data_IF_549533954642
#
_entry.id   IF_549533954642
#
_cell.length_a   1.000
_cell.length_b   1.000
_cell.length_c   1.000
_cell.angle_alpha   90.00
_cell.angle_beta   90.00
_cell.angle_gamma   90.00
#
_symmetry.space_group_name_H-M   'P 1'
#
loop_
_entity.id
_entity.type
_entity.pdbx_description
1 polymer ?
#
# COMPACT_ATOMS: atom_id res chain seq x y z
N UNK A 1 -11.07 10.13 -6.22
CA UNK A 1 -11.06 10.39 -4.72
C UNK A 1 -9.37 9.59 -4.68
N UNK A 2 -8.42 10.18 -4.38
CA UNK A 2 -7.43 10.15 -4.91
C UNK A 2 -6.97 9.63 -2.92
N UNK A 3 -6.37 8.86 -2.22
CA UNK A 3 -5.67 8.28 -1.07
C UNK A 3 -4.79 8.50 -1.10
N UNK A 4 -3.91 8.87 -0.35
CA UNK A 4 -2.50 8.85 0.08
C UNK A 4 -2.57 8.54 1.60
N UNK A 5 -1.81 7.04 1.90
CA UNK A 5 -2.16 6.99 3.03
C UNK A 5 0.02 6.59 3.36
N UNK A 6 0.77 7.55 4.36
CA UNK A 6 1.67 7.54 4.48
C UNK A 6 1.62 6.22 5.68
N UNK A 7 3.39 6.04 6.12
CA UNK A 7 3.70 5.92 7.66
C UNK A 7 3.10 4.53 7.50
N UNK A 8 3.18 3.85 5.98
CA UNK A 8 3.05 1.82 6.03
C UNK A 8 4.24 1.33 6.30
N UNK A 9 4.37 0.00 7.53
CA UNK A 9 5.65 -0.53 7.33
C UNK A 9 6.34 -0.88 5.81
N UNK A 10 7.12 -1.26 6.02
CA UNK A 10 7.98 -2.07 4.41
C UNK A 10 7.65 -3.05 4.14
N UNK A 11 7.11 -3.99 4.82
CA UNK A 11 6.33 -4.83 4.85
C UNK A 11 5.06 -5.12 4.53
N UNK A 12 4.15 -4.21 4.78
CA UNK A 12 3.31 -3.99 4.26
C UNK A 12 3.09 -4.13 2.21
N UNK A 13 2.18 -5.54 2.27
CA UNK A 13 1.97 -5.84 0.65
C UNK A 13 0.75 -5.13 0.22
N UNK A 14 0.87 -5.42 -1.20
CA UNK A 14 -0.32 -4.42 -1.47
C UNK A 14 -1.85 -4.98 -1.36
N UNK A 15 -1.36 -6.81 -1.28
CA UNK A 15 -2.42 -7.78 -0.77
C UNK A 15 -2.83 -7.52 0.44
N UNK A 16 -2.39 -6.96 1.38
CA UNK A 16 -2.83 -6.56 2.64
C UNK A 16 -3.21 -5.45 2.97
N UNK A 17 -3.33 -4.22 1.92
CA UNK A 17 -3.64 -3.08 2.35
C UNK A 17 -4.91 -3.44 1.44
N UNK A 18 -5.04 -4.06 0.25
CA UNK A 18 -6.16 -4.17 -0.31
C UNK A 18 -7.20 -5.07 0.48
N UNK A 19 -6.56 -6.18 1.15
CA UNK A 19 -7.83 -6.71 1.96
C UNK A 19 -8.49 -5.79 3.32
N UNK A 20 -7.68 -5.34 3.54
CA UNK A 20 -7.72 -3.81 4.52
C UNK A 20 -8.64 -3.12 4.64
N UNK A 21 -8.44 -2.61 3.27
CA UNK A 21 -9.69 -0.98 2.34
C UNK A 21 -10.63 -1.68 1.76
N UNK A 22 -10.85 -3.29 1.71
CA UNK A 22 -11.81 -3.83 0.85
C UNK A 22 -12.99 -3.64 1.69
N UNK A 23 -12.94 -3.40 2.96
CA UNK A 23 -13.99 -2.99 4.17
C UNK A 23 -14.48 -1.55 4.18
N UNK A 24 -13.90 -0.77 3.49
CA UNK A 24 -14.48 0.68 3.18
C UNK A 24 -14.28 1.09 1.94
N UNK A 25 -13.77 0.32 1.03
CA UNK A 25 -14.55 0.10 -0.59
C UNK A 25 -13.31 0.14 -1.16
N UNK A 26 -13.94 -0.35 -2.72
CA UNK A 26 -13.04 -0.93 -3.95
C UNK A 26 -11.54 -0.19 -4.17
N UNK A 27 -10.73 -0.47 -3.82
CA UNK A 27 -9.24 -0.13 -3.87
C UNK A 27 -9.24 -0.11 -6.02
N UNK A 28 -9.29 0.86 -6.29
CA UNK A 28 -9.09 0.61 -7.67
C UNK A 28 -7.70 1.36 -8.18
N UNK A 29 -6.49 1.42 -7.41
CA UNK A 29 -5.26 1.57 -8.00
C UNK A 29 -4.64 2.15 -6.76
N UNK A 30 -3.29 1.11 -6.64
CA UNK A 30 -2.70 1.33 -5.05
C UNK A 30 -1.23 1.03 -5.62
N UNK A 31 -0.21 2.16 -5.43
CA UNK A 31 1.04 2.03 -5.47
C UNK A 31 1.63 2.69 -3.94
N UNK A 32 2.61 1.36 -3.94
CA UNK A 32 3.74 1.50 -2.79
C UNK A 32 5.15 1.87 -3.82
N UNK A 33 5.76 3.44 -3.40
CA UNK A 33 6.84 3.38 -3.34
C UNK A 33 7.99 1.89 -2.72
N UNK A 34 8.14 1.44 -3.68
CA UNK A 34 9.54 0.48 -2.95
C UNK A 34 10.77 1.50 -2.50
N UNK A 35 11.22 1.55 -1.83
CA UNK A 35 12.41 1.97 -1.49
C UNK A 35 13.95 1.64 -1.82
N UNK A 36 13.40 1.89 -3.62
CA UNK A 36 15.24 1.64 -3.83
C UNK A 36 16.60 1.62 -2.98
N UNK A 37 16.40 2.44 -2.15
CA UNK A 37 17.59 2.69 -1.34
C UNK A 37 18.40 1.54 -0.21
N UNK A 38 17.47 1.12 -0.05
CA UNK A 38 17.85 -0.20 1.20
C UNK A 38 18.33 -1.63 0.04
N UNK A 39 18.00 -1.93 -0.54
CA UNK A 39 17.57 -3.08 -1.31
C UNK A 39 17.34 -4.44 -0.83
N UNK A 40 15.98 -4.32 -0.27
CA UNK A 40 15.06 -5.71 0.30
C UNK A 40 14.24 -5.57 -0.23
N UNK A 41 13.44 -6.52 -1.06
CA UNK A 41 11.47 -6.84 -1.36
C UNK A 41 11.35 -6.88 -0.50
#
# INVERSE_FOLDING_TARGET
>A
MKLYVGNLPFSATEDEIRSKFEDFGGVVDLHIPLDRETGRP
#
